data_IF_048842440083
#
_entry.id   IF_048842440083
#
_cell.length_a   1.000
_cell.length_b   1.000
_cell.length_c   1.000
_cell.angle_alpha   90.00
_cell.angle_beta   90.00
_cell.angle_gamma   90.00
#
_symmetry.space_group_name_H-M   'P 1'
#
loop_
_entity.id
_entity.type
_entity.pdbx_description
1 polymer ?
#
# COMPACT_ATOMS: atom_id res chain seq x y z
N UNK A 1 7.18 -2.28 -10.92
CA UNK A 1 7.95 -2.45 -9.45
C UNK A 1 6.48 -3.40 -8.57
N UNK A 2 7.21 -4.10 -7.68
CA UNK A 2 5.60 -4.89 -6.87
C UNK A 2 6.09 -3.91 -5.91
N UNK A 3 4.28 -3.36 -4.77
CA UNK A 3 4.64 -3.09 -3.49
C UNK A 3 3.37 -2.93 -2.86
N UNK A 4 3.38 -3.25 -1.73
CA UNK A 4 2.26 -3.28 -0.31
C UNK A 4 2.11 -1.64 -0.36
N UNK A 5 1.15 -1.41 -0.76
CA UNK A 5 0.16 0.09 0.04
C UNK A 5 -0.39 0.16 1.02
N UNK A 6 -0.29 0.52 2.19
CA UNK A 6 -1.25 0.84 3.18
C UNK A 6 -2.25 1.58 3.41
N UNK A 7 -3.38 1.00 3.75
CA UNK A 7 -4.57 2.40 3.74
C UNK A 7 -4.34 4.03 4.36
N UNK A 8 -3.48 4.56 5.11
CA UNK A 8 -3.01 5.53 5.25
C UNK A 8 -2.48 6.16 4.25
N UNK A 9 -1.96 5.65 3.25
CA UNK A 9 -1.15 6.49 1.97
C UNK A 9 -2.45 6.40 1.20
N UNK A 10 -2.92 5.61 1.03
CA UNK A 10 -3.99 5.65 -0.11
C UNK A 10 -5.19 6.88 0.41
N UNK A 11 -5.86 6.90 1.66
CA UNK A 11 -6.65 7.65 1.96
C UNK A 11 -6.03 9.15 1.87
N UNK A 12 -4.42 9.48 2.19
CA UNK A 12 -4.10 10.69 2.34
C UNK A 12 -3.28 10.96 1.09
N UNK A 13 -3.39 9.86 -0.14
CA UNK A 13 -3.44 10.36 -1.12
C UNK A 13 -4.70 10.57 -1.63
N UNK A 14 -6.00 10.65 -1.57
CA UNK A 14 -7.12 10.79 -1.65
C UNK A 14 -7.19 12.56 -1.28
N UNK A 15 -7.25 12.84 0.02
CA UNK A 15 -6.92 14.18 0.92
C UNK A 15 -6.13 15.19 0.08
N UNK A 16 -5.06 14.64 0.12
CA UNK A 16 -3.97 15.70 -0.32
C UNK A 16 -3.37 15.09 -1.88
N UNK A 17 -3.79 15.60 -3.01
CA UNK A 17 -3.37 14.64 -4.21
C UNK A 17 -1.98 15.30 -4.50
N UNK A 18 -1.74 16.76 -4.07
CA UNK A 18 -0.34 17.20 -4.19
C UNK A 18 0.85 17.00 -3.64
N UNK A 19 0.67 15.86 -2.49
CA UNK A 19 1.18 15.46 -1.51
C UNK A 19 1.69 14.29 -2.18
N UNK A 20 2.77 13.51 -0.75
CA UNK A 20 3.78 12.39 -1.24
C UNK A 20 2.97 11.27 -1.46
N UNK A 21 1.47 10.85 -0.85
CA UNK A 21 0.40 10.09 -1.01
C UNK A 21 0.13 9.67 -2.32
N UNK A 22 -0.56 11.75 -2.82
CA UNK A 22 -1.17 11.64 -4.01
C UNK A 22 -0.39 11.20 -5.32
N UNK A 23 1.18 10.91 -5.33
CA UNK A 23 1.87 11.12 -6.20
C UNK A 23 2.23 9.90 -6.37
N UNK A 24 2.30 9.00 -5.11
CA UNK A 24 2.20 7.25 -5.39
C UNK A 24 0.73 6.80 -6.09
N UNK A 25 -0.44 7.44 -5.68
CA UNK A 25 -1.98 7.01 -6.39
C UNK A 25 -1.59 7.00 -7.60
N UNK A 26 -0.87 8.27 -8.03
CA UNK A 26 -1.06 8.76 -9.53
C UNK A 26 -0.09 7.62 -10.54
N UNK A 27 1.14 6.94 -9.33
CA UNK A 27 1.79 6.42 -10.21
C UNK A 27 1.23 4.92 -10.27
N UNK A 28 0.62 4.60 -9.20
CA UNK A 28 -0.30 3.80 -9.55
C UNK A 28 -1.21 3.73 -10.63
N UNK A 29 -2.09 4.16 -10.57
CA UNK A 29 -3.17 4.93 -11.67
C UNK A 29 -2.70 4.93 -13.01
N UNK A 30 -0.93 4.89 -13.11
CA UNK A 30 -0.42 5.21 -14.19
C UNK A 30 -0.06 3.68 -14.88
N UNK A 31 0.04 2.54 -14.16
CA UNK A 31 0.52 1.37 -14.51
C UNK A 31 1.79 1.13 -14.33
N UNK A 32 2.59 2.24 -13.24
CA UNK A 32 3.82 2.07 -13.04
C UNK A 32 4.47 1.20 -12.00
N UNK A 33 3.30 0.48 -10.71
CA UNK A 33 3.61 0.08 -9.47
C UNK A 33 2.34 -0.91 -9.97
N UNK A 34 2.98 -2.01 -9.20
CA UNK A 34 1.86 -3.37 -8.93
C UNK A 34 1.25 -3.69 -7.62
N UNK A 35 0.08 -3.03 -7.02
CA UNK A 35 -0.22 -3.52 -5.87
C UNK A 35 -0.42 -5.10 -5.70
N UNK A 36 0.13 -5.01 -4.50
CA UNK A 36 -0.10 -7.01 -3.96
C UNK A 36 -1.30 -7.10 -2.94
N UNK A 37 -2.09 -6.97 -2.66
CA UNK A 37 -3.05 -7.08 -1.70
C UNK A 37 -3.56 -8.45 -1.99
N UNK A 38 -4.53 -8.74 -0.25
CA UNK A 38 -4.91 -9.94 -0.27
C UNK A 38 -6.03 -9.52 -0.25
N UNK A 39 -7.53 -10.22 0.40
CA UNK A 39 -8.81 -9.82 0.47
C UNK A 39 -8.73 -8.83 1.28
N UNK A 40 -8.23 -9.11 2.64
CA UNK A 40 -8.45 -8.37 4.18
C UNK A 40 -7.98 -6.88 4.03
N UNK A 41 -6.97 -6.25 3.36
CA UNK A 41 -6.48 -5.65 2.57
C UNK A 41 -7.52 -4.71 1.44
N UNK A 42 -8.08 -5.48 0.59
CA UNK A 42 -9.23 -5.04 -0.18
C UNK A 42 -10.68 -4.41 0.73
N UNK A 43 -11.40 -5.12 1.64
CA UNK A 43 -11.99 -4.92 2.17
C UNK A 43 -11.95 -3.67 3.50
N UNK A 44 -10.43 -3.39 3.82
CA UNK A 44 -10.19 -2.42 4.84
C UNK A 44 -10.09 -1.08 3.81
N UNK A 45 -9.74 -1.04 2.47
CA UNK A 45 -9.80 0.21 1.51
C UNK A 45 -11.11 0.56 1.36
N UNK A 46 -12.17 -1.13 1.42
CA UNK A 46 -13.44 0.11 1.03
C UNK A 46 -13.97 0.46 2.32
N UNK A 47 -13.94 -0.30 3.54
CA UNK A 47 -14.63 0.12 4.68
C UNK A 47 -13.90 1.55 5.43
N UNK A 48 -12.38 1.78 5.20
CA UNK A 48 -12.20 2.94 5.52
C UNK A 48 -12.27 4.33 4.53
N UNK A 49 -12.29 3.47 3.04
CA UNK A 49 -12.77 5.10 1.98
C UNK A 49 -14.04 5.41 2.49
N UNK A 50 -15.19 4.39 2.58
CA UNK A 50 -16.53 5.03 2.65
C UNK A 50 -16.43 5.57 4.33
N UNK A 51 -15.67 5.42 5.06
CA UNK A 51 -16.28 6.40 6.11
C UNK A 51 -16.80 7.64 6.04
N UNK A 52 -18.14 8.40 6.50
CA UNK A 52 -18.55 9.38 5.92
C UNK A 52 -17.37 10.52 6.56
N UNK A 53 -16.82 10.54 7.24
CA UNK A 53 -15.72 11.84 8.06
C UNK A 53 -14.93 12.24 6.42
N UNK A 54 -14.60 11.33 5.87
CA UNK A 54 -14.06 11.54 4.62
C UNK A 54 -14.45 12.37 3.33
N UNK A 55 -15.74 12.24 2.86
CA UNK A 55 -16.51 12.93 2.32
C UNK A 55 -16.34 12.46 0.73
N UNK A 56 -15.72 11.39 0.63
CA UNK A 56 -15.24 10.54 -0.38
C UNK A 56 -16.24 10.62 -1.79
N UNK A 57 -16.33 10.94 -2.73
CA UNK A 57 -17.64 10.26 -3.89
C UNK A 57 -17.52 8.94 -3.77
N UNK A 58 -18.61 7.93 -3.53
CA UNK A 58 -18.71 6.61 -3.79
C UNK A 58 -17.95 5.99 -5.16
N UNK A 59 -19.01 6.65 -5.90
CA UNK A 59 -18.52 5.98 -7.19
C UNK A 59 -17.09 6.31 -7.82
N UNK A 60 -16.13 7.04 -7.39
CA UNK A 60 -15.40 7.27 -7.83
C UNK A 60 -14.11 6.34 -6.82
N UNK A 61 -14.89 5.91 -5.33
CA UNK A 61 -14.17 4.97 -4.94
C UNK A 61 -14.70 3.64 -5.10
N UNK A 62 -15.16 3.31 -5.55
CA UNK A 62 -15.67 1.75 -6.47
C UNK A 62 -14.50 2.05 -7.86
N UNK A 63 -14.75 3.17 -8.33
CA UNK A 63 -13.86 2.92 -9.51
C UNK A 63 -12.66 2.63 -9.36
N UNK A 64 -11.70 3.36 -8.52
CA UNK A 64 -10.77 3.15 -7.83
C UNK A 64 -10.19 1.85 -7.57
N UNK A 65 -11.44 1.14 -6.57
CA UNK A 65 -11.31 -0.23 -6.02
C UNK A 65 -11.21 -0.87 -7.35
N UNK A 66 -11.87 -0.72 -8.09
CA UNK A 66 -11.89 -2.16 -9.55
C UNK A 66 -10.49 -1.80 -10.46
N UNK A 67 -10.33 -0.61 -10.41
CA UNK A 67 -9.05 -0.41 -11.33
C UNK A 67 -7.84 -1.37 -10.37
N UNK A 68 -7.56 -1.22 -8.91
CA UNK A 68 -6.77 -1.47 -7.86
C UNK A 68 -6.87 -3.31 -8.17
N UNK A 69 -7.98 -3.75 -7.99
CA UNK A 69 -8.68 -5.14 -8.45
C UNK A 69 -7.94 -5.92 -9.58
N UNK A 70 -8.63 -4.98 -11.13
CA UNK A 70 -7.99 -5.15 -12.04
C UNK A 70 -6.40 -5.09 -12.70
N UNK A 71 -5.36 -4.30 -11.76
CA UNK A 71 -4.17 -3.78 -12.04
C UNK A 71 -3.42 -4.43 -10.97
N UNK A 72 -3.59 -4.82 -9.69
CA UNK A 72 -2.67 -5.40 -8.76
C UNK A 72 -2.93 -6.76 -8.66
N UNK A 73 -2.47 -7.55 -8.31
CA UNK A 73 -1.76 -8.64 -7.65
C UNK A 73 -2.78 -9.75 -6.08
N UNK A 74 -3.64 -10.33 -6.38
CA UNK A 74 -4.38 -11.26 -5.40
C UNK A 74 -2.98 -12.28 -4.79
N UNK A 75 -2.57 -11.83 -3.93
CA UNK A 75 -1.52 -13.06 -2.98
C UNK A 75 -2.60 -14.20 -2.12
N UNK A 76 -2.33 -15.52 -2.07
CA UNK A 76 -2.47 -15.99 -1.21
C UNK A 76 -1.06 -15.89 0.25
N UNK A 77 -1.71 -15.66 1.28
CA UNK A 77 -0.82 -15.03 2.67
C UNK A 77 -0.62 -16.09 3.57
N UNK A 78 0.34 -16.21 4.60
CA UNK A 78 0.12 -17.19 6.10
C UNK A 78 0.50 -15.98 6.91
N UNK A 79 -0.27 -16.52 7.80
CA UNK A 79 0.26 -15.99 9.13
C UNK A 79 1.49 -15.35 9.37
N UNK A 80 1.54 -14.73 9.94
CA UNK A 80 2.91 -14.01 10.18
C UNK A 80 3.73 -15.17 11.18
N UNK A 81 4.83 -15.37 11.23
CA UNK A 81 5.63 -16.30 12.77
C UNK A 81 5.80 -15.60 13.50
N UNK A 82 5.75 -14.44 13.80
CA UNK A 82 5.81 -13.21 14.91
C UNK A 82 4.57 -12.17 14.83
N UNK A 83 4.01 -12.09 15.70
CA UNK A 83 2.88 -11.30 15.59
C UNK A 83 3.46 -9.67 15.40
N UNK A 84 2.34 -8.75 14.82
CA UNK A 84 2.74 -7.11 15.23
C UNK A 84 2.12 -6.63 16.39
N UNK A 85 2.60 -5.47 16.69
CA UNK A 85 2.15 -4.70 18.13
C UNK A 85 0.90 -4.44 17.74
N UNK A 86 0.62 -4.23 16.33
CA UNK A 86 -1.06 -4.17 16.34
C UNK A 86 -1.62 -5.00 14.81
N UNK A 87 -2.43 -5.92 15.35
CA UNK A 87 -2.73 -7.00 13.99
C UNK A 87 -3.49 -6.50 12.83
N UNK A 88 -4.06 -5.68 13.07
CA UNK A 88 -5.05 -4.88 12.18
C UNK A 88 -3.55 -4.42 10.65
N UNK A 89 -2.34 -4.47 11.10
CA UNK A 89 -1.15 -4.55 10.13
C UNK A 89 -0.73 -5.51 9.82
N UNK A 90 -0.95 -6.87 9.94
CA UNK A 90 -0.64 -8.13 9.59
C UNK A 90 -0.72 -8.47 8.24
N UNK A 91 -1.99 -8.09 7.65
CA UNK A 91 -2.64 -8.55 6.28
C UNK A 91 -1.60 -7.88 5.49
N UNK A 92 -0.95 -6.90 5.73
CA UNK A 92 0.21 -5.89 4.81
C UNK A 92 1.01 -6.50 4.82
N UNK A 93 2.37 -6.89 5.80
CA UNK A 93 2.90 -7.11 5.98
C UNK A 93 3.30 -8.74 5.37
N UNK A 94 1.98 -9.52 6.06
CA UNK A 94 1.74 -10.93 5.19
C UNK A 94 1.49 -10.86 3.52
N UNK A 95 0.81 -9.87 3.03
CA UNK A 95 1.02 -9.79 1.69
C UNK A 95 2.30 -9.27 0.68
N UNK A 96 3.15 -8.38 1.67
CA UNK A 96 4.55 -8.14 1.26
C UNK A 96 5.38 -9.30 1.35
N UNK A 97 5.44 -10.03 2.12
CA UNK A 97 6.25 -11.44 2.42
C UNK A 97 5.93 -12.58 1.16
N UNK A 98 4.72 -12.60 1.29
CA UNK A 98 4.25 -13.56 0.29
C UNK A 98 4.46 -13.32 -1.11
N UNK A 99 3.99 -12.01 -1.77
CA UNK A 99 4.31 -11.50 -2.73
C UNK A 99 5.48 -10.72 -3.24
N UNK A 100 6.55 -11.34 -2.48
CA UNK A 100 7.81 -10.85 -2.49
C UNK A 100 8.48 -9.64 -3.23
N UNK A 101 7.41 -8.48 -2.72
CA UNK A 101 7.44 -6.79 -2.98
C UNK A 101 8.69 -6.29 -2.69
N UNK A 102 8.90 -4.95 -3.33
CA UNK A 102 10.44 -4.28 -3.68
C UNK A 102 10.05 -3.44 -1.67
N UNK A 103 8.80 -2.74 -1.28
CA UNK A 103 8.57 -2.57 -0.31
C UNK A 103 7.12 -2.41 -0.02
N UNK A 104 6.86 -2.33 1.12
CA UNK A 104 5.21 -1.66 2.05
C UNK A 104 5.61 -0.75 2.37
N UNK A 105 4.44 0.27 1.80
CA UNK A 105 4.50 2.13 2.20
C UNK A 105 3.76 2.11 3.26
N UNK A 106 4.02 3.01 4.05
CA UNK A 106 3.52 3.26 5.12
C UNK A 106 3.61 4.61 5.57
N UNK A 107 2.82 5.43 6.77
CA UNK A 107 2.66 6.56 7.28
C UNK A 107 3.32 6.30 8.95
N UNK A 108 3.41 4.87 8.75
CA UNK A 108 3.35 4.36 10.75
C UNK A 108 4.20 3.64 10.49
N UNK A 109 5.41 3.73 10.04
CA UNK A 109 6.84 2.71 10.42
C UNK A 109 6.94 2.53 11.42
N UNK A 110 6.79 2.51 12.76
CA UNK A 110 6.75 1.86 14.16
C UNK A 110 5.99 1.06 14.12
N UNK A 111 4.45 0.82 13.91
CA UNK A 111 3.89 -0.35 13.43
C UNK A 111 4.92 -1.70 13.07
N UNK A 112 5.77 -1.62 11.92
CA UNK A 112 6.56 -2.94 11.36
C UNK A 112 7.76 -2.54 12.25
N UNK A 113 8.10 -3.48 13.64
CA UNK A 113 9.48 -3.34 14.15
C UNK A 113 10.33 -4.54 13.45
N UNK A 114 11.78 -3.98 12.98
CA UNK A 114 12.24 -4.66 12.45
C UNK A 114 12.66 -6.21 12.55
N UNK A 115 12.32 -7.00 13.46
CA UNK A 115 12.56 -8.84 13.97
C UNK A 115 11.27 -8.81 13.10
N UNK A 116 10.20 -8.46 12.75
CA UNK A 116 9.07 -9.32 11.82
C UNK A 116 9.07 -8.96 10.71
N UNK A 117 9.85 -7.93 10.01
CA UNK A 117 9.77 -7.23 8.72
C UNK A 117 10.07 -8.53 7.36
N UNK A 118 11.01 -9.89 7.87
CA UNK A 118 11.26 -10.99 7.13
C UNK A 118 12.30 -10.70 6.12
N UNK A 119 12.92 -9.14 5.83
CA UNK A 119 13.86 -8.68 4.43
C UNK A 119 12.87 -7.70 3.85
N UNK A 120 11.26 -7.54 4.38
CA UNK A 120 10.76 -6.42 3.41
C UNK A 120 11.19 -4.91 4.22
N UNK A 121 11.51 -3.92 2.95
CA UNK A 121 11.46 -2.78 3.14
C UNK A 121 10.42 -2.06 3.31
N UNK A 122 10.55 -1.05 4.64
CA UNK A 122 9.25 -0.45 5.15
C UNK A 122 9.94 0.96 4.96
N UNK A 123 8.97 1.33 3.66
CA UNK A 123 8.84 3.08 3.44
C UNK A 123 8.09 4.10 4.04
N UNK A 124 8.22 5.23 4.17
CA UNK A 124 7.30 6.08 4.33
C UNK A 124 6.93 6.70 3.29
N UNK A 125 6.10 7.39 2.45
CA UNK A 125 5.23 7.70 1.46
C UNK A 125 6.52 8.65 0.32
N UNK A 126 7.21 9.95 1.32
CA UNK A 126 8.43 10.52 0.88
C UNK A 126 9.81 9.76 0.69
N UNK A 127 9.87 8.52 1.23
CA UNK A 127 11.00 7.94 1.20
C UNK A 127 11.10 7.30 0.11
N UNK A 128 10.08 6.12 -0.11
CA UNK A 128 9.72 5.92 -0.96
C UNK A 128 9.71 6.52 -2.73
N UNK A 129 9.24 7.91 -3.07
CA UNK A 129 9.46 8.24 -3.61
C UNK A 129 11.01 8.47 -4.11
N UNK A 130 11.57 9.28 -3.02
CA UNK A 130 13.16 9.25 -3.21
C UNK A 130 13.78 7.83 -3.63
N UNK A 131 13.19 6.44 -3.58
CA UNK A 131 13.58 5.16 -3.55
C UNK A 131 13.37 5.16 -5.06
N UNK A 132 11.74 5.33 -5.60
CA UNK A 132 11.37 5.28 -7.05
C UNK A 132 12.16 5.86 -8.02
N UNK A 133 12.51 7.30 -7.92
CA UNK A 133 12.91 8.45 -8.22
C UNK A 133 14.88 7.35 -9.27
N UNK A 134 15.23 7.13 -7.75
CA UNK A 134 16.95 6.13 -7.79
C UNK A 134 16.37 5.12 -8.88
N UNK A 135 15.32 4.45 -8.52
CA UNK A 135 15.46 3.21 -9.24
C UNK A 135 14.80 3.46 -10.59
N UNK A 136 14.19 4.35 -11.01
CA UNK A 136 13.89 4.65 -12.53
C UNK A 136 15.05 5.27 -13.69
N UNK A 137 16.03 6.02 -12.79
CA UNK A 137 17.15 6.16 -13.06
C UNK A 137 18.05 4.89 -13.62
N UNK A 138 18.20 4.26 -12.92
CA UNK A 138 19.02 2.96 -12.96
C UNK A 138 18.61 2.17 -13.97
N UNK A 139 17.69 2.09 -14.52
CA UNK A 139 16.79 1.16 -15.42
C UNK A 139 16.70 1.67 -16.68
N UNK A 140 16.77 3.25 -17.14
CA UNK A 140 17.35 3.77 -18.14
C UNK A 140 18.49 3.73 -18.46
#
# INVERSE_FOLDING_TARGET
MKIVLDTNVLVSGLLTPFGPGGEIVRIVSAGDLIIQYDSRILLEYQEVLYRPKFKFNREHIDTLLDFLKKNGQLVSTSPLKHPLPDPDDEPFLEAAIAGRVECLITGNKSHYPRSSREGIKILSPSEFLEFYRKYRRDIK
#
